data_IF_737784472658
#
_entry.id   IF_737784472658
#
_cell.length_a   1.000
_cell.length_b   1.000
_cell.length_c   1.000
_cell.angle_alpha   90.00
_cell.angle_beta   90.00
_cell.angle_gamma   90.00
#
_symmetry.space_group_name_H-M   'P 1'
#
loop_
_entity.id
_entity.type
_entity.pdbx_description
1 polymer ?
#
# COMPACT_ATOMS: atom_id res chain seq x y z
N UNK A 1 8.78 -6.12 15.26
CA UNK A 1 8.94 -4.74 14.83
C UNK A 1 9.11 -4.03 13.17
N UNK A 2 8.42 -2.24 13.34
CA UNK A 2 8.98 -1.97 12.03
C UNK A 2 9.80 -2.40 11.05
N UNK A 3 11.31 -2.25 11.62
CA UNK A 3 12.31 -2.37 10.51
C UNK A 3 12.43 -3.87 9.85
N UNK A 4 12.57 -5.02 10.64
CA UNK A 4 12.40 -6.35 10.14
C UNK A 4 11.54 -6.73 9.16
N UNK A 5 9.94 -6.18 9.54
CA UNK A 5 8.98 -5.87 8.67
C UNK A 5 9.29 -5.07 7.35
N UNK A 6 9.69 -4.27 7.55
CA UNK A 6 10.14 -3.38 5.93
C UNK A 6 11.06 -4.07 5.84
N UNK A 7 11.86 -5.04 5.99
CA UNK A 7 13.34 -5.61 4.72
C UNK A 7 12.50 -6.69 4.58
N UNK A 8 12.00 -8.08 5.05
CA UNK A 8 10.98 -8.75 4.52
C UNK A 8 10.12 -8.44 3.43
N UNK A 9 8.95 -7.07 3.62
CA UNK A 9 8.33 -7.00 2.94
C UNK A 9 9.07 -6.29 1.58
N UNK A 10 10.13 -5.69 1.64
CA UNK A 10 10.98 -5.24 0.33
C UNK A 10 11.44 -6.61 -0.30
N UNK A 11 12.03 -7.22 0.12
CA UNK A 11 12.56 -8.96 -0.40
C UNK A 11 11.22 -9.24 -1.07
N UNK A 12 10.20 -9.99 -0.43
CA UNK A 12 8.87 -9.91 -0.98
C UNK A 12 9.00 -9.32 -2.62
N UNK A 13 8.74 -8.36 -2.36
CA UNK A 13 9.08 -7.16 -3.66
C UNK A 13 9.40 -7.62 -4.64
N UNK A 14 10.61 -7.45 -4.43
CA UNK A 14 11.82 -7.50 -5.45
C UNK A 14 12.03 -9.16 -6.01
N UNK A 15 11.37 -10.34 -5.16
CA UNK A 15 11.09 -11.25 -5.40
C UNK A 15 9.92 -11.79 -6.47
N UNK A 16 8.84 -10.94 -6.89
CA UNK A 16 7.76 -10.68 -6.96
C UNK A 16 7.89 -9.91 -9.02
N UNK A 17 8.69 -9.05 -8.55
CA UNK A 17 8.94 -8.25 -9.70
C UNK A 17 10.08 -9.07 -10.35
N UNK A 18 11.30 -10.10 -9.93
CA UNK A 18 11.93 -10.64 -10.32
C UNK A 18 11.14 -12.22 -11.22
N UNK A 19 10.24 -12.51 -10.64
CA UNK A 19 9.12 -13.85 -11.57
C UNK A 19 8.36 -12.96 -12.18
N UNK A 20 7.98 -11.69 -12.15
CA UNK A 20 7.32 -11.11 -13.10
C UNK A 20 7.86 -10.57 -14.64
N UNK A 21 9.35 -10.87 -14.82
CA UNK A 21 10.03 -10.26 -15.56
C UNK A 21 9.62 -11.64 -16.77
N UNK A 22 9.23 -11.02 -18.13
CA UNK A 22 9.15 -11.85 -19.20
C UNK A 22 10.37 -12.80 -19.81
N UNK A 23 9.67 -13.36 -20.48
CA UNK A 23 11.37 -14.83 -21.39
C UNK A 23 12.22 -13.57 -22.10
N UNK A 24 11.68 -12.23 -22.53
CA UNK A 24 12.52 -10.74 -23.55
C UNK A 24 13.26 -10.16 -22.21
N UNK A 25 12.93 -10.32 -21.01
CA UNK A 25 13.93 -9.86 -20.20
C UNK A 25 13.78 -8.52 -19.45
N UNK A 26 12.15 -8.27 -19.62
CA UNK A 26 11.94 -6.74 -19.13
C UNK A 26 10.48 -6.99 -18.61
N UNK A 27 9.53 -6.08 -17.69
CA UNK A 27 8.56 -6.30 -17.46
C UNK A 27 8.10 -4.83 -16.76
N UNK A 28 6.53 -4.46 -17.39
CA UNK A 28 5.99 -2.84 -17.27
C UNK A 28 5.61 -3.13 -16.06
N UNK A 29 5.89 -1.98 -14.90
CA UNK A 29 5.18 -2.12 -13.80
C UNK A 29 4.21 -0.62 -13.57
N UNK A 30 3.16 -0.90 -12.51
CA UNK A 30 3.04 0.27 -11.91
C UNK A 30 3.36 0.91 -10.87
N UNK A 31 4.62 1.15 -10.82
CA UNK A 31 5.57 1.95 -9.42
C UNK A 31 4.70 2.29 -8.37
N UNK A 32 3.53 2.82 -8.44
CA UNK A 32 2.78 3.91 -7.28
C UNK A 32 2.10 2.83 -6.77
N UNK A 33 1.52 1.64 -7.68
CA UNK A 33 0.62 0.63 -6.85
C UNK A 33 1.77 -0.11 -6.34
N UNK A 34 2.38 -0.56 -6.48
CA UNK A 34 3.37 -1.33 -5.91
C UNK A 34 3.81 -1.11 -4.44
N UNK A 35 4.18 0.78 -4.89
CA UNK A 35 4.67 1.35 -3.66
C UNK A 35 3.25 1.31 -2.60
N UNK A 36 2.18 1.11 -2.61
CA UNK A 36 0.72 1.20 -2.00
C UNK A 36 0.58 0.38 -1.10
N UNK A 37 1.19 -0.97 -2.11
CA UNK A 37 1.22 -2.49 -1.60
C UNK A 37 2.20 -2.83 -0.41
N UNK A 38 3.54 -2.29 -0.81
CA UNK A 38 4.19 -2.23 -0.05
C UNK A 38 3.84 -1.71 1.38
N UNK A 39 3.46 -0.44 1.36
CA UNK A 39 3.22 0.33 2.35
C UNK A 39 2.27 -0.46 3.37
N UNK A 40 0.90 -1.23 2.78
CA UNK A 40 0.12 -1.88 3.38
C UNK A 40 0.44 -3.51 3.80
N UNK A 41 1.91 -3.58 3.33
CA UNK A 41 2.30 -4.85 3.51
C UNK A 41 3.40 -4.83 5.00
N UNK A 42 4.01 -3.39 4.95
CA UNK A 42 4.58 -3.31 5.85
C UNK A 42 3.96 -2.66 7.07
N UNK A 43 2.81 -1.38 6.83
CA UNK A 43 2.12 -1.45 8.53
C UNK A 43 0.92 -2.69 8.85
N UNK A 44 0.63 -3.80 7.74
CA UNK A 44 -0.36 -4.31 8.23
C UNK A 44 1.04 -5.31 9.05
N UNK A 45 1.94 -5.94 8.36
CA UNK A 45 2.69 -7.03 9.63
C UNK A 45 3.04 -5.95 10.32
N UNK A 46 3.84 -4.82 11.13
CA UNK A 46 4.09 -4.48 11.84
C UNK A 46 2.64 -4.34 12.99
N UNK A 47 1.53 -3.56 12.46
CA UNK A 47 0.65 -3.14 13.32
C UNK A 47 -0.34 -4.53 13.77
N UNK A 48 -0.73 -5.36 12.94
CA UNK A 48 -1.47 -7.08 12.93
C UNK A 48 -0.73 -8.04 13.20
N UNK A 49 0.70 -8.34 12.95
CA UNK A 49 1.40 -8.84 13.21
C UNK A 49 0.75 -10.13 12.50
N UNK A 50 0.18 -11.48 13.13
CA UNK A 50 -0.60 -12.78 12.47
C UNK A 50 -1.57 -12.64 11.83
N UNK A 51 -2.32 -11.14 12.11
CA UNK A 51 -3.49 -10.81 11.68
C UNK A 51 -3.49 -9.48 10.23
N UNK A 52 -1.98 -9.60 9.92
CA UNK A 52 -1.64 -8.61 8.86
C UNK A 52 -3.03 -8.62 7.55
N UNK A 53 -3.23 -9.97 6.93
CA UNK A 53 -4.22 -9.79 6.18
C UNK A 53 -5.39 -9.21 6.29
N UNK A 54 -5.99 -9.31 7.55
CA UNK A 54 -7.09 -8.58 7.60
C UNK A 54 -6.75 -6.66 7.82
N UNK A 55 -5.40 -6.64 8.60
CA UNK A 55 -5.28 -5.59 8.89
C UNK A 55 -4.98 -5.10 7.37
N UNK A 56 -4.71 -5.45 6.23
CA UNK A 56 -4.40 -4.74 4.87
C UNK A 56 -5.80 -4.21 4.19
N UNK A 57 -6.86 -5.33 4.71
CA UNK A 57 -7.88 -5.02 3.98
C UNK A 57 -8.06 -3.83 4.37
N UNK A 58 -8.16 -3.33 6.05
CA UNK A 58 -8.64 -2.45 6.59
C UNK A 58 -7.84 -0.93 6.40
N UNK A 59 -6.70 -1.30 6.22
CA UNK A 59 -6.03 0.08 5.22
C UNK A 59 -6.52 0.36 3.63
N UNK A 60 -6.19 -0.58 3.25
CA UNK A 60 -7.12 -0.77 1.97
C UNK A 60 -8.06 0.08 1.92
N UNK A 61 -9.12 0.02 2.97
CA UNK A 61 -10.68 0.75 2.90
C UNK A 61 -10.29 2.02 3.53
N UNK A 62 -9.58 2.48 4.76
CA UNK A 62 -9.06 3.76 5.26
C UNK A 62 -8.29 4.51 3.80
N UNK A 63 -7.60 3.90 2.73
CA UNK A 63 -7.12 4.64 2.06
C UNK A 63 -8.47 5.50 1.38
N UNK A 64 -9.26 4.28 0.78
CA UNK A 64 -10.60 4.82 -0.12
C UNK A 64 -11.12 5.51 0.81
N UNK A 65 -11.29 5.60 2.27
CA UNK A 65 -11.96 6.60 3.04
C UNK A 65 -11.85 7.91 2.76
N UNK A 66 -10.09 7.86 2.87
CA UNK A 66 -9.16 8.96 3.28
C UNK A 66 -9.59 9.94 2.04
N UNK A 67 -9.87 9.08 0.74
CA UNK A 67 -9.36 10.15 -0.65
C UNK A 67 -10.84 10.81 -0.80
N UNK A 68 -12.09 9.69 -0.59
CA UNK A 68 -12.94 10.79 -0.15
C UNK A 68 -13.94 11.39 0.68
N UNK A 69 -13.50 11.15 1.93
CA UNK A 69 -13.24 12.78 2.42
C UNK A 69 -12.53 14.07 2.25
N UNK A 70 -11.17 14.02 1.81
CA UNK A 70 -10.46 14.83 1.11
C UNK A 70 -11.99 15.55 -0.20
N UNK A 71 -12.16 14.40 -1.31
CA UNK A 71 -12.60 15.30 -1.80
C UNK A 71 -14.34 15.84 -1.12
N UNK A 72 -14.63 15.52 -0.41
CA UNK A 72 -15.73 16.05 -0.14
C UNK A 72 -15.53 17.52 0.43
N UNK A 73 -14.14 17.31 1.36
CA UNK A 73 -13.94 18.68 2.03
C UNK A 73 -13.72 19.74 1.10
N UNK A 74 -12.85 19.00 -0.45
CA UNK A 74 -12.69 20.43 -0.83
C UNK A 74 -14.14 20.78 -1.85
N UNK A 75 -15.04 20.04 -1.85
CA UNK A 75 -16.08 20.85 -2.38
C UNK A 75 -17.20 21.73 -1.57
N UNK A 76 -16.23 21.60 -0.24
CA UNK A 76 -17.72 22.44 0.93
C UNK A 76 -17.34 23.18 1.15
N UNK A 77 -18.26 24.37 0.71
CA UNK A 77 -18.18 25.57 0.68
C UNK A 77 -18.55 26.30 2.58
N UNK A 78 -17.58 26.74 2.98
CA UNK A 78 -18.01 27.16 4.22
C UNK A 78 -18.10 28.79 4.56
N UNK A 79 -19.55 28.92 4.57
CA UNK A 79 -19.51 30.54 4.18
C UNK A 79 -18.91 31.36 5.45
N UNK A 80 -18.42 32.15 5.17
CA UNK A 80 -17.25 33.18 5.97
C UNK A 80 -15.70 33.21 5.87
N UNK A 81 -15.35 32.14 5.07
CA UNK A 81 -14.13 32.08 4.20
C UNK A 81 -14.16 32.22 3.08
#
# INVERSE_FOLDING_TARGET
GMLPSFSSCCSELVERWEKSISPQGSCELDVWKEFQNLTGDVISRTAFGSNYEEGRQIFQMQMEMAALVIRAFSKMYIPGF
#
